data_IF_402597577359
#
_entry.id   IF_402597577359
#
_cell.length_a   1.000
_cell.length_b   1.000
_cell.length_c   1.000
_cell.angle_alpha   90.00
_cell.angle_beta   90.00
_cell.angle_gamma   90.00
#
_symmetry.space_group_name_H-M   'P 1'
#
loop_
_entity.id
_entity.type
_entity.pdbx_description
1 polymer ?
#
# COMPACT_ATOMS: atom_id res chain seq x y z
N UNK A 1 -16.09 4.69 -5.67
CA UNK A 1 -15.48 4.16 -4.48
C UNK A 1 -13.91 4.49 -3.89
N UNK A 2 -13.52 6.06 -5.18
CA UNK A 2 -12.24 6.77 -4.90
C UNK A 2 -12.19 8.07 -3.99
N UNK A 3 -13.13 8.10 -3.12
CA UNK A 3 -13.14 9.46 -2.04
C UNK A 3 -11.59 9.20 -0.87
N UNK A 4 -11.43 7.84 -0.17
CA UNK A 4 -9.95 7.45 0.23
C UNK A 4 -8.76 6.83 0.18
N UNK A 5 -8.39 7.34 -0.92
CA UNK A 5 -7.01 6.72 -1.36
C UNK A 5 -6.55 8.22 -2.13
N UNK A 6 -6.02 8.57 -1.67
CA UNK A 6 -5.53 9.96 -1.71
C UNK A 6 -4.80 11.11 -0.62
N UNK A 7 -3.49 10.47 -1.17
CA UNK A 7 -2.50 11.16 -0.03
C UNK A 7 -1.88 12.45 -0.31
N UNK A 8 -2.23 13.87 -0.24
CA UNK A 8 -1.94 15.33 -0.30
C UNK A 8 -2.99 16.51 -0.33
N UNK A 9 -2.28 17.62 -0.15
CA UNK A 9 -2.97 18.79 -1.12
C UNK A 9 -3.54 18.34 -2.24
N UNK A 10 -4.29 20.08 -2.44
CA UNK A 10 -4.76 19.68 -3.92
C UNK A 10 -3.98 20.09 -4.97
N UNK A 11 -2.56 20.82 -5.12
CA UNK A 11 -1.79 20.62 -5.70
C UNK A 11 -0.54 19.20 -5.95
N UNK A 12 -0.37 18.46 -5.14
CA UNK A 12 0.10 17.55 -4.81
C UNK A 12 -0.50 16.40 -5.09
N UNK A 13 -1.98 16.46 -4.89
CA UNK A 13 -3.06 15.78 -5.03
C UNK A 13 -2.77 15.13 -6.75
N UNK A 14 -2.47 16.04 -7.73
CA UNK A 14 -2.38 15.39 -9.20
C UNK A 14 -0.98 14.61 -9.35
N UNK A 15 -0.06 14.98 -8.83
CA UNK A 15 1.17 14.00 -8.67
C UNK A 15 1.33 13.03 -7.94
N UNK A 16 0.88 12.42 -7.06
CA UNK A 16 0.82 11.60 -6.16
C UNK A 16 -0.42 10.66 -6.39
N UNK A 17 -1.70 11.04 -6.82
CA UNK A 17 -2.73 10.35 -6.86
C UNK A 17 -2.50 8.91 -8.00
N UNK A 18 -1.82 9.09 -8.65
CA UNK A 18 -1.60 8.37 -10.27
C UNK A 18 -0.33 6.92 -9.57
N UNK A 19 0.59 7.19 -8.46
CA UNK A 19 1.99 6.94 -8.33
C UNK A 19 0.91 6.06 -6.88
N UNK A 20 0.23 6.42 -6.09
CA UNK A 20 -0.43 5.93 -4.80
C UNK A 20 -1.69 4.46 -5.15
N UNK A 21 -2.39 4.86 -6.34
CA UNK A 21 -3.51 4.10 -7.21
C UNK A 21 -2.56 2.92 -7.50
N UNK A 22 -1.60 2.99 -8.49
CA UNK A 22 -0.56 2.03 -8.70
C UNK A 22 -0.15 1.30 -7.42
N UNK A 23 0.62 1.82 -6.80
CA UNK A 23 1.02 0.87 -5.48
C UNK A 23 -0.19 0.52 -4.70
N UNK A 24 -1.38 0.81 -4.65
CA UNK A 24 -2.39 0.11 -3.95
C UNK A 24 -2.53 -1.42 -4.65
N UNK A 25 -2.95 -1.28 -6.04
CA UNK A 25 -3.66 -1.78 -7.28
C UNK A 25 -2.13 -3.22 -6.96
N UNK A 26 -0.81 -2.29 -6.94
CA UNK A 26 0.56 -3.23 -7.18
C UNK A 26 0.70 -4.44 -6.10
N UNK A 27 0.47 -3.94 -4.60
CA UNK A 27 0.42 -4.57 -3.34
C UNK A 27 -0.48 -5.77 -3.33
N UNK A 28 -2.03 -5.13 -3.98
CA UNK A 28 -3.16 -6.46 -3.35
C UNK A 28 -2.80 -7.02 -4.54
N UNK A 29 -1.95 -6.84 -5.80
CA UNK A 29 -1.99 -8.32 -6.57
C UNK A 29 -0.81 -8.70 -6.09
N UNK A 30 0.63 -8.63 -5.75
CA UNK A 30 1.37 -9.26 -4.92
C UNK A 30 0.97 -9.92 -3.77
N UNK A 31 0.24 -9.67 -3.25
CA UNK A 31 -0.83 -10.31 -1.76
C UNK A 31 -1.44 -11.74 -2.61
N UNK A 32 -1.76 -11.73 -3.83
CA UNK A 32 -2.63 -12.92 -4.24
C UNK A 32 -1.02 -13.72 -5.31
N UNK A 33 -0.12 -13.45 -5.28
CA UNK A 33 1.09 -14.32 -6.04
C UNK A 33 1.06 -15.50 -5.11
N UNK A 34 0.86 -17.29 -6.30
CA UNK A 34 0.97 -18.00 -5.40
C UNK A 34 2.93 -18.11 -5.03
N UNK A 35 3.34 -17.26 -4.84
CA UNK A 35 5.24 -17.46 -4.96
C UNK A 35 5.21 -16.76 -3.76
N UNK A 36 4.40 -16.00 -2.91
CA UNK A 36 3.67 -15.58 -1.29
C UNK A 36 3.18 -17.35 -0.47
N UNK A 37 4.22 -17.26 0.39
CA UNK A 37 3.17 -18.59 1.14
C UNK A 37 2.20 -18.25 2.22
N UNK A 38 1.20 -17.83 1.45
CA UNK A 38 -0.14 -17.14 2.12
C UNK A 38 -1.04 -18.38 2.07
N UNK A 39 -1.67 -18.78 2.61
CA UNK A 39 -3.09 -19.61 3.41
C UNK A 39 -3.96 -17.99 2.32
N UNK A 40 -4.70 -18.88 2.20
CA UNK A 40 -6.35 -18.05 1.77
C UNK A 40 -6.49 -16.94 2.52
N UNK A 41 -6.88 -17.33 3.88
CA UNK A 41 -7.45 -16.60 5.16
C UNK A 41 -6.49 -15.32 5.17
N UNK A 42 -4.73 -15.60 5.29
CA UNK A 42 -3.77 -14.77 5.55
C UNK A 42 -3.79 -13.73 4.34
N UNK A 43 -4.42 -14.47 3.07
CA UNK A 43 -4.21 -13.25 1.92
C UNK A 43 -5.41 -12.32 2.41
N UNK A 44 -6.78 -12.90 2.58
CA UNK A 44 -8.22 -11.99 2.71
C UNK A 44 -7.57 -10.78 3.94
N UNK A 45 -7.08 -11.07 4.62
CA UNK A 45 -6.84 -10.79 6.22
C UNK A 45 -5.35 -9.42 5.69
N UNK A 46 -4.50 -9.72 4.94
CA UNK A 46 -3.56 -8.68 5.23
C UNK A 46 -3.85 -7.94 3.61
N UNK A 47 -4.57 -8.24 2.87
CA UNK A 47 -5.54 -7.42 2.05
C UNK A 47 -6.38 -6.46 2.80
N UNK A 48 -7.31 -6.79 4.37
CA UNK A 48 -7.82 -6.21 4.85
C UNK A 48 -6.75 -5.01 5.14
N UNK A 49 -5.44 -5.37 6.16
CA UNK A 49 -5.06 -4.52 6.67
C UNK A 49 -4.30 -3.05 5.11
N UNK A 50 -4.05 -4.00 4.17
CA UNK A 50 -3.42 -2.77 3.60
C UNK A 50 -4.51 -1.59 3.08
N UNK A 51 -5.68 -2.26 2.61
CA UNK A 51 -6.80 -1.04 2.82
C UNK A 51 -7.05 -0.25 3.76
N UNK A 52 -7.36 -0.75 4.88
CA UNK A 52 -6.96 0.54 5.68
C UNK A 52 -5.62 1.31 6.45
N UNK A 53 -4.53 0.58 5.93
CA UNK A 53 -3.15 1.44 6.05
C UNK A 53 -3.99 2.70 4.85
N UNK A 54 -3.80 2.15 3.63
CA UNK A 54 -3.97 3.22 2.65
C UNK A 54 -5.47 4.13 3.11
N UNK A 55 -5.92 3.48 3.53
CA UNK A 55 -7.37 4.20 3.86
C UNK A 55 -6.68 5.51 5.01
N UNK A 56 -6.35 5.61 6.24
CA UNK A 56 -5.72 5.89 7.02
C UNK A 56 -4.99 7.12 6.72
N UNK A 57 -3.31 6.26 5.45
CA UNK A 57 -2.86 7.52 5.14
C UNK A 57 -3.10 8.58 3.93
N UNK A 58 -4.88 8.74 3.54
CA UNK A 58 -5.50 9.08 3.01
C UNK A 58 -5.58 10.85 3.60
N UNK A 59 -5.75 10.66 4.77
CA UNK A 59 -5.97 11.91 5.78
C UNK A 59 -4.93 12.35 5.77
N UNK A 60 -3.53 12.10 5.74
CA UNK A 60 -2.53 12.45 5.36
C UNK A 60 -1.99 13.64 4.52
N UNK A 61 -1.45 14.94 5.42
CA UNK A 61 -1.39 16.10 4.68
C UNK A 61 0.30 16.63 4.69
N UNK A 62 0.94 16.35 5.31
CA UNK A 62 2.00 16.47 6.04
C UNK A 62 3.20 16.35 4.28
N UNK A 63 3.91 16.65 3.49
CA UNK A 63 4.89 16.04 2.36
C UNK A 63 5.36 15.06 2.80
N UNK A 64 6.21 15.28 3.77
CA UNK A 64 7.58 14.06 4.93
C UNK A 64 6.86 13.02 4.52
N UNK A 65 5.81 13.38 5.41
CA UNK A 65 4.84 12.01 5.91
C UNK A 65 4.74 11.40 4.66
N UNK A 66 4.00 11.73 3.88
CA UNK A 66 3.70 11.19 2.50
C UNK A 66 4.49 10.80 1.40
N UNK A 67 5.91 11.11 1.61
CA UNK A 67 7.50 10.34 0.64
C UNK A 67 7.39 9.19 1.81
N UNK A 68 7.81 9.38 3.09
CA UNK A 68 8.21 8.46 3.70
C UNK A 68 6.93 7.09 3.62
N UNK A 69 5.69 7.58 3.36
CA UNK A 69 4.34 6.60 3.39
C UNK A 69 4.66 5.67 1.78
N UNK A 70 5.04 6.41 0.68
CA UNK A 70 5.42 5.93 -0.45
C UNK A 70 7.02 5.19 -0.66
N UNK A 71 7.40 5.69 0.21
CA UNK A 71 8.90 4.83 0.29
C UNK A 71 8.62 3.53 1.64
N UNK A 72 7.67 4.00 2.11
CA UNK A 72 7.29 2.29 2.82
C UNK A 72 6.56 1.12 2.17
N UNK A 73 5.54 1.81 1.42
CA UNK A 73 4.77 1.40 0.10
C UNK A 73 5.94 0.41 -0.90
N UNK A 74 6.35 1.27 -1.51
CA UNK A 74 7.73 1.14 -2.49
C UNK A 74 8.49 -0.25 -1.74
N UNK A 75 9.11 0.05 -0.73
CA UNK A 75 9.77 -1.18 -0.08
C UNK A 75 8.73 -2.49 -0.09
N UNK A 76 7.72 -2.29 1.22
CA UNK A 76 7.38 -3.40 1.30
C UNK A 76 6.55 -4.34 -0.43
N UNK A 77 5.84 -3.38 -1.27
CA UNK A 77 6.25 -4.15 -2.70
C UNK A 77 7.18 -4.87 -2.90
N UNK A 78 8.39 -4.03 -2.85
CA UNK A 78 10.07 -5.32 -3.11
C UNK A 78 9.95 -6.56 -2.34
N UNK A 79 9.66 -6.13 -1.10
CA UNK A 79 9.94 -7.47 -0.74
C UNK A 79 8.45 -8.51 -0.86
N UNK A 80 7.31 -8.61 -1.46
CA UNK A 80 6.49 -9.30 -1.68
C UNK A 80 6.90 -9.44 -3.29
N UNK A 81 7.27 -9.19 -4.13
CA UNK A 81 7.66 -9.46 -5.10
C UNK A 81 8.80 -10.13 -5.24
N UNK A 82 9.59 -10.50 -4.28
CA UNK A 82 10.71 -11.67 -3.83
C UNK A 82 10.24 -12.68 -3.20
N UNK A 83 8.43 -12.55 -2.94
CA UNK A 83 8.03 -14.23 -2.18
C UNK A 83 8.53 -13.79 -0.83
N UNK A 84 8.78 -12.44 -0.19
CA UNK A 84 9.23 -12.31 1.53
C UNK A 84 8.37 -11.64 1.62
N UNK A 85 7.92 -11.64 2.96
CA UNK A 85 6.65 -11.23 4.01
C UNK A 85 7.36 -10.65 5.44
N UNK A 86 7.12 -9.42 5.51
CA UNK A 86 8.25 -8.34 6.38
C UNK A 86 8.05 -9.12 7.84
N UNK A 87 8.96 -9.94 8.48
CA UNK A 87 8.61 -10.57 9.79
C UNK A 87 8.29 -9.92 10.85
N UNK A 88 8.35 -8.78 10.87
CA UNK A 88 7.93 -7.89 12.27
C UNK A 88 6.38 -7.37 12.67
N UNK A 89 5.01 -8.19 11.62
CA UNK A 89 3.93 -8.14 11.76
C UNK A 89 3.40 -9.59 12.23
N UNK A 90 4.07 -10.03 13.12
CA UNK A 90 3.35 -11.63 13.31
C UNK A 90 2.20 -10.98 14.83
#
# INVERSE_FOLDING_TARGET
MAKGIIWATAEDLARNRGRVISLYRQILRSLNSPNLPLSFAARLAKKAEVRGIFLLASEERALHNIEDLIDTAEYSLSLLRKGEIAKYIQ
#
